data_IF_742737640357
#
_entry.id   IF_742737640357
#
_cell.length_a   1.000
_cell.length_b   1.000
_cell.length_c   1.000
_cell.angle_alpha   90.00
_cell.angle_beta   90.00
_cell.angle_gamma   90.00
#
_symmetry.space_group_name_H-M   'P 1'
#
loop_
_entity.id
_entity.type
_entity.pdbx_description
1 polymer ?
#
# COMPACT_ATOMS: atom_id res chain seq x y z
N UNK A 1 4.46 35.36 12.65
CA UNK A 1 4.74 34.48 11.77
C UNK A 1 6.65 33.53 11.87
N UNK A 2 6.16 32.29 11.90
CA UNK A 2 7.48 31.70 12.34
C UNK A 2 7.78 30.97 10.87
N UNK A 3 9.23 31.72 11.23
CA UNK A 3 9.93 30.76 9.69
C UNK A 3 9.97 29.57 9.32
N UNK A 4 10.03 28.57 10.52
CA UNK A 4 9.57 27.35 10.29
C UNK A 4 8.58 27.01 9.81
N UNK A 5 7.41 27.04 10.33
CA UNK A 5 6.24 27.03 9.98
C UNK A 5 6.05 26.96 8.45
N UNK A 6 6.04 28.58 8.36
CA UNK A 6 6.52 29.38 7.11
C UNK A 6 7.02 28.28 5.82
N UNK A 7 8.18 27.66 5.99
CA UNK A 7 8.99 26.74 5.83
C UNK A 7 7.96 25.50 5.32
N UNK A 8 7.53 24.48 6.27
CA UNK A 8 6.61 23.62 6.35
C UNK A 8 4.96 24.08 5.35
N UNK A 9 4.98 25.13 5.32
CA UNK A 9 3.77 25.07 4.59
C UNK A 9 4.30 25.26 2.83
N UNK A 10 5.34 25.99 2.60
CA UNK A 10 6.16 26.06 1.11
C UNK A 10 6.83 24.64 0.58
N UNK A 11 6.75 23.41 1.66
CA UNK A 11 7.57 22.80 0.98
C UNK A 11 6.18 21.37 0.77
N UNK A 12 5.17 21.88 1.92
CA UNK A 12 4.08 20.87 1.56
C UNK A 12 3.20 21.53 0.31
N UNK A 13 3.02 22.74 -0.16
CA UNK A 13 2.60 23.12 -1.36
C UNK A 13 3.36 22.52 -2.26
N UNK A 14 4.74 22.46 -2.35
CA UNK A 14 5.65 21.94 -3.66
C UNK A 14 5.76 20.70 -3.82
N UNK A 15 5.49 19.98 -2.83
CA UNK A 15 4.95 18.37 -2.65
C UNK A 15 3.75 18.62 -3.46
N UNK A 16 2.72 18.84 -3.23
CA UNK A 16 1.47 18.76 -3.38
C UNK A 16 1.49 18.94 -5.21
N UNK A 17 2.22 20.15 -5.64
CA UNK A 17 2.36 20.73 -7.06
C UNK A 17 2.79 19.96 -7.92
N UNK A 18 4.38 19.40 -7.29
CA UNK A 18 5.00 18.13 -8.00
C UNK A 18 4.02 17.18 -8.38
N UNK A 19 3.47 16.23 -7.06
CA UNK A 19 2.77 15.13 -7.12
C UNK A 19 1.96 15.34 -8.28
N UNK A 20 0.78 16.69 -8.56
CA UNK A 20 -0.11 17.08 -9.41
C UNK A 20 0.36 16.75 -11.05
N UNK A 21 1.25 17.85 -11.01
CA UNK A 21 2.12 17.84 -12.27
C UNK A 21 2.78 16.24 -12.90
N UNK A 22 3.59 15.78 -11.83
CA UNK A 22 3.87 14.69 -12.35
C UNK A 22 2.88 13.24 -12.52
N UNK A 23 1.90 13.54 -11.95
CA UNK A 23 0.85 12.07 -11.86
C UNK A 23 -0.09 12.94 -13.04
N UNK A 24 -0.18 14.06 -13.38
CA UNK A 24 -1.31 14.49 -14.34
C UNK A 24 -2.63 14.46 -13.37
N UNK A 25 -2.61 15.20 -12.42
CA UNK A 25 -3.75 14.83 -11.44
C UNK A 25 -4.27 16.71 -10.61
N UNK A 26 -4.83 17.10 -11.72
CA UNK A 26 -5.22 18.46 -10.93
C UNK A 26 -5.76 18.94 -9.80
N UNK A 27 -5.56 19.94 -9.18
CA UNK A 27 -6.04 20.28 -7.94
C UNK A 27 -7.62 21.00 -8.58
N UNK A 28 -8.78 20.17 -8.19
CA UNK A 28 -9.98 21.60 -8.96
C UNK A 28 -10.42 22.25 -7.48
N UNK A 29 -10.16 22.06 -6.49
CA UNK A 29 -10.45 22.75 -5.03
C UNK A 29 -9.87 22.02 -3.92
N UNK A 30 -10.14 23.16 -3.27
CA UNK A 30 -9.26 23.31 -1.65
C UNK A 30 -9.27 24.48 -0.64
N UNK A 31 -8.79 24.41 0.42
CA UNK A 31 -8.99 25.56 1.44
C UNK A 31 -7.33 25.13 2.26
N UNK A 32 -7.49 26.10 2.72
CA UNK A 32 -6.27 26.35 3.95
C UNK A 32 -6.91 26.95 5.35
N UNK A 33 -6.27 26.12 6.56
CA UNK A 33 -6.20 26.65 7.81
C UNK A 33 -5.71 26.57 8.02
N UNK A 34 -4.86 28.23 9.14
CA UNK A 34 -4.31 28.64 9.45
C UNK A 34 -3.86 29.27 10.81
N UNK A 35 -3.58 28.78 11.92
CA UNK A 35 -3.24 29.56 13.23
C UNK A 35 -4.68 28.65 14.04
N UNK A 36 -3.92 27.18 13.81
CA UNK A 36 -4.61 26.21 14.15
C UNK A 36 -4.24 26.03 15.75
N UNK A 37 -4.92 25.97 16.98
CA UNK A 37 -3.93 25.46 17.90
C UNK A 37 -5.04 25.05 18.77
N UNK A 38 -4.53 24.40 20.13
CA UNK A 38 -5.28 23.82 21.61
C UNK A 38 -4.50 24.39 22.56
N UNK A 39 -5.23 24.67 23.82
CA UNK A 39 -4.29 25.36 24.73
C UNK A 39 -3.18 25.28 24.42
N UNK A 40 -3.29 26.90 23.26
CA UNK A 40 -1.71 27.28 22.85
C UNK A 40 -0.76 26.60 22.72
N UNK A 41 -0.96 24.98 22.01
CA UNK A 41 -0.34 24.30 21.30
C UNK A 41 -0.58 23.87 19.80
N UNK A 42 0.10 24.28 19.10
CA UNK A 42 0.06 24.05 17.57
C UNK A 42 -0.17 22.61 16.91
N UNK A 43 -1.16 22.73 16.52
CA UNK A 43 -1.68 21.15 16.20
C UNK A 43 -0.83 21.01 14.89
N UNK A 44 0.05 19.58 14.41
CA UNK A 44 0.58 18.84 13.63
C UNK A 44 0.13 19.76 11.90
N UNK A 45 1.20 20.30 11.48
CA UNK A 45 0.97 20.76 9.67
C UNK A 45 0.61 19.15 8.81
N UNK A 46 -1.01 19.05 8.72
CA UNK A 46 -1.31 18.35 8.04
C UNK A 46 -2.56 18.74 6.85
N UNK A 47 -1.46 18.34 6.01
CA UNK A 47 -1.98 18.54 4.62
C UNK A 47 -2.86 17.07 4.37
N UNK A 48 -4.45 17.07 3.78
CA UNK A 48 -5.23 16.57 3.44
C UNK A 48 -5.33 16.31 2.33
N UNK A 49 -5.49 15.29 1.27
CA UNK A 49 -5.78 14.95 0.15
C UNK A 49 -6.69 14.38 -0.48
N UNK A 50 -7.86 14.71 -0.89
CA UNK A 50 -9.03 14.30 -1.24
C UNK A 50 -9.09 13.91 -2.99
N UNK A 51 -9.26 12.59 -3.43
CA UNK A 51 -9.12 12.23 -4.86
C UNK A 51 -10.28 11.98 -5.33
N UNK A 52 -10.75 12.64 -6.61
CA UNK A 52 -12.20 12.01 -7.73
C UNK A 52 -11.60 11.13 -8.72
N UNK A 53 -12.61 10.04 -9.09
CA UNK A 53 -12.11 9.48 -10.10
C UNK A 53 -13.16 8.99 -11.05
N UNK A 54 -13.47 8.89 -12.18
CA UNK A 54 -15.06 8.03 -13.02
C UNK A 54 -14.55 7.06 -13.22
N UNK A 55 -15.40 6.05 -12.59
CA UNK A 55 -15.31 4.68 -13.22
C UNK A 55 -16.48 4.28 -14.33
N UNK A 56 -16.17 4.28 -15.55
CA UNK A 56 -17.01 4.30 -16.42
C UNK A 56 -17.62 3.09 -16.34
N UNK A 57 -17.40 1.71 -16.05
CA UNK A 57 -17.86 0.56 -15.96
C UNK A 57 -17.73 -0.04 -14.30
N UNK A 58 -18.80 -0.15 -14.17
CA UNK A 58 -18.90 -0.94 -12.77
C UNK A 58 -18.19 -2.37 -12.22
N UNK A 59 -18.50 -2.82 -13.42
CA UNK A 59 -18.24 -4.24 -13.23
C UNK A 59 -16.23 -4.30 -13.84
N UNK A 60 -16.04 -2.92 -13.98
CA UNK A 60 -14.56 -3.42 -13.86
C UNK A 60 -13.91 -3.17 -12.31
N UNK A 61 -14.88 -2.96 -11.56
CA UNK A 61 -14.34 -2.68 -10.02
C UNK A 61 -13.24 -3.91 -9.95
N UNK A 62 -12.56 -3.57 -9.12
CA UNK A 62 -11.72 -4.90 -7.86
C UNK A 62 -11.79 -4.22 -6.69
N UNK A 63 -11.67 -5.01 -5.13
CA UNK A 63 -11.69 -4.93 -4.19
C UNK A 63 -11.07 -5.77 -3.67
N UNK A 64 -11.12 -6.25 -2.47
CA UNK A 64 -10.11 -6.82 -1.36
C UNK A 64 -10.39 -8.80 -1.96
N UNK A 65 -11.53 -9.08 -2.79
CA UNK A 65 -12.21 -10.15 -3.05
C UNK A 65 -10.37 -11.26 -3.44
N UNK A 66 -10.74 -12.05 -2.69
CA UNK A 66 -9.97 -13.41 -2.46
C UNK A 66 -10.58 -15.00 -3.08
N UNK A 67 -10.23 -16.17 -3.63
CA UNK A 67 -10.43 -17.10 -4.10
C UNK A 67 -9.73 -18.04 -3.03
N UNK A 68 -10.12 -19.33 -3.14
CA UNK A 68 -9.29 -20.53 -2.38
C UNK A 68 -8.15 -20.43 -3.71
N UNK A 69 -6.75 -20.81 -3.60
CA UNK A 69 -5.70 -21.39 -4.24
C UNK A 69 -5.89 -20.32 -5.51
N UNK A 70 -6.06 -19.14 -5.39
CA UNK A 70 -5.43 -17.93 -5.93
C UNK A 70 -3.96 -17.72 -5.50
N UNK A 71 -3.15 -17.13 -6.20
CA UNK A 71 -2.07 -16.79 -5.90
C UNK A 71 -2.14 -15.63 -5.52
N UNK A 72 -1.02 -15.02 -5.04
CA UNK A 72 -0.48 -13.75 -4.58
C UNK A 72 0.75 -13.48 -4.78
N UNK A 73 0.55 -11.83 -5.83
CA UNK A 73 1.84 -11.41 -6.44
C UNK A 73 1.85 -9.96 -5.62
N UNK A 74 2.76 -9.92 -5.30
CA UNK A 74 3.85 -8.45 -4.97
C UNK A 74 4.41 -7.68 -6.13
N UNK A 75 3.45 -6.79 -6.34
CA UNK A 75 4.06 -5.69 -7.71
C UNK A 75 4.82 -4.69 -7.22
N UNK A 76 5.95 -4.24 -7.99
CA UNK A 76 6.78 -2.98 -7.43
C UNK A 76 7.85 -3.68 -6.24
N UNK A 77 8.98 -3.35 -6.23
CA UNK A 77 9.63 -3.59 -5.49
C UNK A 77 10.16 -2.78 -3.61
N UNK A 78 10.37 -3.89 -3.18
CA UNK A 78 10.84 -3.66 -1.78
C UNK A 78 11.82 -3.43 -1.85
N UNK A 79 12.27 -2.29 -0.69
CA UNK A 79 13.60 -1.63 -0.60
C UNK A 79 13.93 -1.91 1.31
N UNK A 80 12.60 -1.85 1.86
CA UNK A 80 12.52 -2.55 3.23
C UNK A 80 12.70 -0.98 4.02
N UNK A 81 12.20 -0.01 3.89
CA UNK A 81 11.89 1.40 4.17
C UNK A 81 11.45 1.51 5.19
N UNK A 82 11.59 1.57 6.62
CA UNK A 82 11.24 1.61 7.71
C UNK A 82 11.49 2.74 8.57
N UNK A 83 12.07 3.90 8.02
CA UNK A 83 12.34 4.81 8.73
C UNK A 83 10.54 5.79 8.80
N UNK A 84 9.95 6.26 9.81
CA UNK A 84 8.67 7.10 10.49
C UNK A 84 7.71 6.19 9.66
N UNK A 85 7.88 4.76 9.79
CA UNK A 85 6.97 3.77 9.63
C UNK A 85 6.15 3.15 11.02
N UNK A 86 4.79 2.99 11.16
CA UNK A 86 3.62 2.39 11.50
C UNK A 86 4.84 1.29 12.98
N UNK A 87 5.91 0.62 12.14
CA UNK A 87 6.63 -0.25 13.20
C UNK A 87 7.30 0.40 13.99
N UNK A 88 8.64 2.13 13.38
CA UNK A 88 9.01 2.48 14.52
C UNK A 88 8.06 3.91 15.12
N UNK A 89 7.03 3.95 14.75
CA UNK A 89 5.90 4.54 15.87
C UNK A 89 5.93 3.42 17.27
N UNK A 90 5.75 2.30 16.85
CA UNK A 90 5.22 1.39 17.58
C UNK A 90 6.44 0.97 18.84
N UNK A 91 7.82 1.46 18.15
CA UNK A 91 8.60 0.82 19.27
C UNK A 91 9.29 2.49 19.31
N UNK A 92 8.78 3.30 19.12
CA UNK A 92 9.31 4.64 20.00
C UNK A 92 10.72 5.34 19.20
N UNK A 93 10.66 4.77 18.15
CA UNK A 93 11.74 4.74 17.42
C UNK A 93 11.62 6.14 16.06
N UNK A 94 12.56 7.41 17.39
CA UNK A 94 12.87 8.63 16.73
C UNK A 94 13.32 9.06 15.30
N UNK A 95 12.89 9.76 14.37
CA UNK A 95 14.00 10.55 13.44
C UNK A 95 13.65 9.74 12.20
N UNK A 96 14.40 10.07 11.19
CA UNK A 96 14.92 9.13 9.84
C UNK A 96 14.23 10.28 8.69
N UNK A 97 13.99 9.60 7.66
CA UNK A 97 13.51 10.34 6.08
C UNK A 97 12.60 9.53 5.97
N UNK A 98 11.62 10.19 5.43
CA UNK A 98 9.25 9.47 4.10
C UNK A 98 10.78 8.84 3.01
N UNK A 99 9.91 7.79 2.99
CA UNK A 99 10.59 6.96 1.76
C UNK A 99 10.62 8.25 0.48
N UNK A 100 11.54 7.82 -0.54
CA UNK A 100 11.60 9.18 -1.63
C UNK A 100 10.66 8.42 -2.86
N UNK A 101 10.01 9.44 -3.14
CA UNK A 101 8.99 9.11 -4.08
C UNK A 101 9.45 8.74 -5.77
N UNK A 102 9.48 7.80 -5.99
CA UNK A 102 9.53 7.78 -7.58
C UNK A 102 8.27 7.87 -8.40
N UNK A 103 8.40 8.83 -9.29
CA UNK A 103 7.34 8.92 -9.79
C UNK A 103 6.94 8.03 -11.39
N UNK A 104 8.10 8.01 -11.64
CA UNK A 104 8.83 6.60 -13.07
C UNK A 104 7.57 5.47 -12.40
N UNK A 105 7.81 5.10 -11.42
CA UNK A 105 7.09 3.78 -10.61
C UNK A 105 5.97 4.13 -10.36
N UNK A 106 5.59 5.17 -9.83
CA UNK A 106 4.12 5.25 -9.34
C UNK A 106 3.48 4.96 -10.86
N UNK A 107 3.53 5.76 -11.56
CA UNK A 107 3.04 5.99 -12.75
C UNK A 107 2.75 4.52 -13.52
N UNK A 108 3.90 3.88 -13.64
CA UNK A 108 4.16 2.81 -14.37
C UNK A 108 3.41 1.27 -13.45
N UNK A 109 3.65 1.32 -12.26
CA UNK A 109 2.74 0.56 -11.63
C UNK A 109 1.60 0.94 -11.37
N UNK A 110 1.13 2.09 -11.60
CA UNK A 110 -0.76 2.49 -11.49
C UNK A 110 -1.25 2.28 -12.11
N UNK A 111 -0.60 2.19 -13.81
CA UNK A 111 -1.04 2.20 -14.70
C UNK A 111 -1.56 0.62 -15.12
N UNK A 112 -0.29 0.26 -14.92
CA UNK A 112 -0.34 -1.78 -15.32
C UNK A 112 -1.73 -2.35 -14.22
N UNK A 113 -1.46 -1.88 -12.91
CA UNK A 113 -2.38 -2.43 -12.27
C UNK A 113 -4.14 -2.02 -12.92
N UNK A 114 -4.38 -0.74 -13.04
CA UNK A 114 -5.15 0.24 -13.49
C UNK A 114 -5.93 -1.18 -15.43
N UNK A 115 -5.22 -1.26 -16.27
CA UNK A 115 -4.89 -1.81 -17.26
C UNK A 115 -5.71 -3.25 -17.02
N UNK A 116 -4.83 -4.13 -15.63
CA UNK A 116 -5.29 -5.62 -15.44
C UNK A 116 -6.65 -5.35 -15.02
N UNK A 117 -7.08 -4.33 -14.39
CA UNK A 117 -8.88 -4.47 -13.71
C UNK A 117 -9.68 -3.99 -15.09
N UNK A 118 -9.50 -2.89 -15.98
CA UNK A 118 -10.04 -2.72 -16.85
C UNK A 118 -10.05 -3.90 -17.86
N UNK A 119 -9.01 -4.49 -18.64
CA UNK A 119 -8.73 -4.74 -19.58
C UNK A 119 -9.01 -6.30 -19.52
N UNK A 120 -8.86 -6.90 -18.32
CA UNK A 120 -8.76 -8.86 -18.25
C UNK A 120 -9.36 -8.87 -17.16
N UNK A 121 -8.92 -10.16 -16.66
CA UNK A 121 -10.31 -10.87 -15.68
C UNK A 121 -9.05 -12.06 -14.54
N UNK A 122 -8.03 -12.15 -15.37
CA UNK A 122 -6.84 -12.51 -14.63
C UNK A 122 -6.41 -12.00 -12.76
N UNK A 123 -7.59 -11.34 -12.48
CA UNK A 123 -7.13 -10.50 -11.09
C UNK A 123 -8.64 -10.83 -10.50
N UNK A 124 -8.58 -11.17 -9.45
CA UNK A 124 -9.71 -11.09 -8.59
C UNK A 124 -9.86 -10.20 -7.78
N UNK A 125 -8.85 -9.66 -7.02
CA UNK A 125 -8.95 -8.73 -5.69
C UNK A 125 -7.63 -7.88 -6.29
N UNK A 126 -7.49 -6.94 -5.72
CA UNK A 126 -6.22 -5.70 -5.37
C UNK A 126 -6.21 -5.22 -4.20
N UNK A 127 -5.25 -4.93 -3.47
CA UNK A 127 -4.76 -3.56 -2.51
C UNK A 127 -3.24 -2.98 -2.78
N UNK A 128 -3.45 -1.98 -2.50
CA UNK A 128 -2.42 -1.04 -2.49
C UNK A 128 -1.41 -1.17 -1.14
N UNK A 129 -0.35 -1.09 -1.04
CA UNK A 129 0.76 -1.40 0.36
C UNK A 129 1.12 0.07 0.62
N UNK A 130 0.49 0.18 1.63
CA UNK A 130 0.54 1.66 2.80
C UNK A 130 1.64 1.63 3.96
N UNK A 131 0.62 1.96 5.50
CA UNK A 131 1.23 2.17 6.59
C UNK A 131 1.04 0.38 6.76
N UNK A 132 2.00 -0.11 7.86
CA UNK A 132 2.87 -1.38 8.13
C UNK A 132 2.81 -2.25 6.93
N UNK A 133 3.02 -1.81 5.83
CA UNK A 133 3.97 -2.26 4.74
C UNK A 133 2.73 -3.58 4.17
N UNK A 134 4.15 -4.89 3.43
CA UNK A 134 3.61 -6.00 2.99
C UNK A 134 2.50 -6.87 4.12
N UNK A 135 2.38 -6.81 5.42
CA UNK A 135 2.45 -7.96 6.22
C UNK A 135 1.01 -7.06 7.08
N UNK A 136 0.48 -5.68 6.69
CA UNK A 136 -0.88 -5.40 7.15
C UNK A 136 -1.66 -5.59 6.47
N UNK A 137 -1.31 -5.09 4.39
CA UNK A 137 -1.99 -5.30 3.09
C UNK A 137 -2.39 -6.76 3.54
N UNK A 138 -1.88 -7.96 3.88
CA UNK A 138 -2.14 -9.30 3.84
C UNK A 138 -2.57 -9.86 4.65
N UNK A 139 -2.96 -8.95 6.20
CA UNK A 139 -4.00 -8.86 7.13
C UNK A 139 -4.97 -8.10 6.77
N UNK A 140 -5.27 -7.29 6.37
CA UNK A 140 -6.36 -6.82 5.95
C UNK A 140 -6.91 -7.78 4.99
N UNK A 141 -6.66 -8.11 3.72
CA UNK A 141 -7.36 -8.85 2.60
C UNK A 141 -7.39 -10.33 3.65
N UNK A 142 -7.05 -10.76 4.60
CA UNK A 142 -7.56 -11.97 5.27
C UNK A 142 -8.96 -11.53 5.98
N UNK A 143 -8.93 -10.54 6.83
CA UNK A 143 -9.69 -9.86 7.56
C UNK A 143 -10.97 -9.80 6.60
N UNK A 144 -10.72 -9.29 5.58
CA UNK A 144 -12.21 -8.72 4.43
C UNK A 144 -12.86 -9.62 4.24
N UNK A 145 -11.88 -11.32 3.76
CA UNK A 145 -12.40 -12.51 3.51
C UNK A 145 -12.21 -13.17 4.36
N UNK A 146 -11.99 -13.39 5.74
CA UNK A 146 -12.11 -14.47 6.62
C UNK A 146 -11.32 -16.09 5.74
N UNK A 147 -10.23 -15.37 5.70
CA UNK A 147 -9.93 -16.73 4.60
C UNK A 147 -8.08 -16.21 4.99
N UNK A 148 -7.30 -17.18 5.01
CA UNK A 148 -5.84 -17.27 5.79
C UNK A 148 -5.32 -17.16 4.05
N UNK A 149 -3.65 -16.83 4.21
CA UNK A 149 -2.59 -16.83 3.13
C UNK A 149 -1.58 -17.33 3.91
N UNK A 150 -0.90 -18.20 2.86
CA UNK A 150 0.34 -19.01 3.14
C UNK A 150 1.46 -17.89 2.28
N UNK A 151 2.23 -17.22 2.93
CA UNK A 151 3.55 -17.04 2.48
C UNK A 151 4.82 -17.47 1.82
N UNK A 152 5.11 -17.82 1.05
CA UNK A 152 6.29 -18.75 0.62
C UNK A 152 7.64 -18.02 -0.05
N UNK A 153 7.76 -16.50 -0.01
CA UNK A 153 9.27 -15.93 -0.65
C UNK A 153 9.99 -15.31 0.62
N UNK A 154 10.02 -15.58 2.09
CA UNK A 154 10.48 -14.91 2.31
C UNK A 154 12.14 -16.04 3.08
N UNK A 155 11.97 -17.28 2.66
CA UNK A 155 13.14 -17.78 3.16
C UNK A 155 14.38 -17.83 2.89
N UNK A 156 14.55 -16.85 1.60
CA UNK A 156 15.72 -16.73 1.19
C UNK A 156 15.97 -15.15 0.99
N UNK A 157 15.39 -14.28 2.06
CA UNK A 157 15.16 -12.68 1.94
C UNK A 157 16.47 -12.74 3.15
N UNK A 158 17.47 -11.91 3.04
CA UNK A 158 18.01 -10.80 3.94
C UNK A 158 17.07 -10.08 4.77
N UNK A 159 16.76 -10.24 6.11
CA UNK A 159 15.89 -9.21 6.70
C UNK A 159 14.39 -8.96 6.39
N UNK A 160 14.26 -10.35 6.50
CA UNK A 160 12.48 -10.41 6.29
C UNK A 160 11.47 -9.48 6.89
N UNK A 161 11.80 -8.96 8.00
CA UNK A 161 10.95 -8.32 8.49
C UNK A 161 10.93 -6.39 7.92
N UNK A 162 12.47 -6.09 7.33
CA UNK A 162 12.03 -4.91 6.48
C UNK A 162 11.42 -5.36 5.11
N UNK A 163 11.31 -6.51 4.09
CA UNK A 163 10.17 -6.86 3.18
C UNK A 163 8.94 -6.21 3.52
N UNK A 164 8.90 -7.17 4.82
CA UNK A 164 7.26 -7.40 5.28
C UNK A 164 6.72 -5.86 6.10
N UNK A 165 7.20 -5.09 6.50
CA UNK A 165 6.91 -4.09 7.34
C UNK A 165 7.63 -3.05 6.66
N UNK A 166 8.52 -2.84 5.95
CA UNK A 166 8.94 -1.60 5.23
C UNK A 166 7.20 -0.65 4.30
N UNK A 167 7.43 0.57 4.23
CA UNK A 167 6.27 1.13 3.91
C UNK A 167 7.48 1.92 2.84
N UNK A 168 7.64 1.16 1.47
CA UNK A 168 8.44 1.66 0.35
C UNK A 168 6.96 2.01 -0.32
N UNK A 169 7.33 3.10 -1.36
CA UNK A 169 5.95 3.47 -2.41
C UNK A 169 5.63 2.61 -3.36
N UNK A 170 4.54 2.66 -4.21
CA UNK A 170 4.01 2.40 -5.56
C UNK A 170 4.33 0.63 -5.27
N UNK A 171 4.04 0.07 -4.38
CA UNK A 171 3.72 -1.56 -4.50
C UNK A 171 1.92 -1.64 -4.42
N UNK A 172 1.98 -2.74 -5.25
CA UNK A 172 0.41 -3.15 -4.92
C UNK A 172 0.44 -5.17 -4.59
N UNK A 173 -0.52 -5.31 -4.12
CA UNK A 173 -0.77 -6.94 -3.79
C UNK A 173 -2.18 -7.26 -4.80
N UNK A 174 -1.69 -8.26 -5.58
CA UNK A 174 -2.82 -8.82 -6.45
C UNK A 174 -2.87 -10.11 -6.34
N UNK A 175 -4.26 -10.51 -6.33
CA UNK A 175 -4.89 -11.84 -6.15
C UNK A 175 -5.03 -12.41 -7.74
N UNK A 176 -4.07 -13.17 -8.02
CA UNK A 176 -4.41 -13.81 -9.18
C UNK A 176 -4.85 -14.91 -9.76
N UNK A 177 -5.81 -15.04 -10.59
CA UNK A 177 -6.53 -16.46 -10.72
C UNK A 177 -5.96 -16.93 -11.68
N UNK A 178 -4.93 -16.13 -12.64
CA UNK A 178 -4.93 -16.85 -14.48
C UNK A 178 -3.15 -16.83 -14.30
N UNK A 179 -2.00 -17.27 -13.33
CA UNK A 179 -0.64 -17.26 -13.58
C UNK A 179 0.07 -16.42 -15.02
N UNK A 180 -0.27 -17.82 -15.93
CA UNK A 180 0.76 -17.83 -17.18
C UNK A 180 0.13 -16.38 -17.95
N UNK A 181 -1.15 -15.72 -17.42
CA UNK A 181 -1.68 -15.06 -18.49
C UNK A 181 -1.06 -13.22 -18.09
N UNK A 182 -0.97 -13.15 -16.50
CA UNK A 182 -0.42 -12.64 -15.47
C UNK A 182 0.99 -11.98 -15.93
N UNK A 183 1.66 -13.43 -15.94
CA UNK A 183 2.98 -13.61 -16.06
C UNK A 183 3.57 -12.72 -17.37
N UNK A 184 3.21 -13.32 -17.88
CA UNK A 184 2.98 -12.89 -19.61
C UNK A 184 2.88 -10.97 -19.94
N UNK A 185 1.49 -10.85 -19.09
CA UNK A 185 1.41 -9.58 -19.05
C UNK A 185 2.16 -8.45 -18.78
N UNK A 186 2.82 -9.14 -17.50
CA UNK A 186 3.52 -7.99 -16.72
C UNK A 186 4.96 -7.81 -16.92
N UNK A 187 5.78 -9.22 -18.21
CA UNK A 187 6.71 -8.84 -18.71
C UNK A 187 6.70 -8.24 -19.66
N UNK A 188 5.68 -8.17 -20.01
CA UNK A 188 5.76 -7.43 -21.87
C UNK A 188 5.81 -5.78 -20.92
N UNK A 189 4.67 -5.15 -20.32
CA UNK A 189 5.31 -3.92 -19.82
C UNK A 189 6.65 -3.88 -18.51
N UNK A 190 7.10 -4.54 -18.71
CA UNK A 190 8.57 -4.96 -17.96
C UNK A 190 7.88 -4.24 -16.61
N UNK A 191 6.86 -5.09 -16.14
CA UNK A 191 6.45 -4.73 -14.40
C UNK A 191 7.61 -5.13 -13.65
N UNK A 192 8.33 -4.90 -12.19
CA UNK A 192 8.80 -5.90 -11.50
C UNK A 192 7.56 -6.50 -10.63
N UNK A 193 7.52 -8.04 -10.77
CA UNK A 193 6.70 -8.75 -9.50
C UNK A 193 7.15 -9.63 -8.73
N UNK A 194 6.84 -10.17 -7.49
CA UNK A 194 7.26 -11.85 -7.42
C UNK A 194 5.79 -12.48 -6.41
N UNK A 195 5.73 -14.00 -6.95
CA UNK A 195 4.87 -14.89 -6.69
C UNK A 195 5.02 -14.54 -5.05
N UNK A 196 4.53 -14.58 -4.15
CA UNK A 196 4.53 -14.35 -2.42
C UNK A 196 3.93 -15.36 -1.90
N UNK A 197 3.21 -16.06 -2.14
CA UNK A 197 1.94 -16.88 -1.88
C UNK A 197 0.70 -17.36 -2.61
N UNK A 198 0.18 -18.13 -1.76
CA UNK A 198 -1.50 -18.83 -2.19
C UNK A 198 -2.59 -18.06 -1.31
N UNK A 199 -3.29 -17.98 -1.28
CA UNK A 199 -4.48 -18.13 -0.79
C UNK A 199 -4.89 -18.99 -0.16
N UNK A 200 -5.66 -19.60 1.13
CA UNK A 200 -6.30 -20.43 1.65
C UNK A 200 -5.97 -21.11 3.17
N UNK A 201 -6.90 -21.78 3.74
CA UNK A 201 -6.14 -21.99 5.28
C UNK A 201 -7.20 -20.98 6.06
N UNK A 202 -6.92 -21.12 7.20
CA UNK A 202 -7.01 -19.98 8.66
C UNK A 202 -6.12 -19.19 9.77
N UNK A 203 -4.89 -19.30 8.49
CA UNK A 203 -3.98 -18.61 8.93
C UNK A 203 -3.12 -17.53 7.79
N UNK A 204 -2.90 -16.52 8.49
CA UNK A 204 -1.92 -15.91 7.45
C UNK A 204 -0.89 -16.22 8.46
N UNK A 205 0.22 -16.98 7.33
CA UNK A 205 1.41 -18.12 7.69
C UNK A 205 2.26 -17.04 6.72
N UNK A 206 3.45 -16.51 7.46
CA UNK A 206 4.83 -16.17 6.97
C UNK A 206 5.88 -16.45 7.02
N UNK A 207 5.71 -18.29 5.95
CA UNK A 207 6.96 -18.82 6.06
C UNK A 207 6.52 -19.45 7.80
N UNK A 208 8.32 -19.51 7.50
CA UNK A 208 9.09 -20.92 8.80
C UNK A 208 8.83 -19.27 10.11
N UNK A 209 8.48 -17.99 9.99
CA UNK A 209 9.00 -16.69 10.37
C UNK A 209 7.70 -16.89 11.82
N UNK A 210 6.23 -17.05 11.58
CA UNK A 210 5.14 -16.73 12.29
C UNK A 210 4.06 -17.14 11.38
N UNK A 211 3.20 -17.25 12.21
CA UNK A 211 1.82 -17.40 11.72
C UNK A 211 0.34 -16.82 13.14
N UNK A 212 -0.29 -15.80 12.52
CA UNK A 212 -1.72 -15.81 13.43
C UNK A 212 -2.56 -16.07 12.84
N UNK A 213 -3.92 -16.67 13.01
CA UNK A 213 -5.26 -16.78 12.89
C UNK A 213 -5.81 -16.15 12.43
N UNK A 214 -6.79 -16.07 11.36
CA UNK A 214 -7.30 -14.69 11.05
C UNK A 214 -8.67 -14.77 11.99
N UNK A 215 -9.26 -15.49 12.73
CA UNK A 215 -10.24 -15.18 14.00
C UNK A 215 -9.25 -14.23 14.75
N UNK A 216 -7.76 -14.49 15.11
CA UNK A 216 -7.32 -13.48 15.83
C UNK A 216 -6.73 -12.23 15.79
N UNK A 217 -6.95 -12.22 14.39
CA UNK A 217 -6.48 -10.60 13.02
C UNK A 217 -8.14 -9.79 13.36
N UNK A 218 -9.39 -10.66 12.87
CA UNK A 218 -10.27 -10.42 13.12
C UNK A 218 -11.08 -9.46 14.49
N UNK A 219 -10.27 -10.39 15.62
CA UNK A 219 -10.81 -9.72 17.15
C UNK A 219 -9.78 -8.49 17.83
N UNK A 220 -8.72 -8.80 17.02
CA UNK A 220 -7.51 -7.64 17.11
C UNK A 220 -8.44 -5.86 16.46
N UNK A 221 -8.71 -6.20 15.47
CA UNK A 221 -9.28 -5.06 14.65
C UNK A 221 -10.61 -4.88 15.11
N UNK A 222 -10.94 -5.68 15.30
CA UNK A 222 -12.76 -4.90 15.88
C UNK A 222 -12.31 -4.29 17.29
N UNK A 223 -11.33 -4.66 17.91
CA UNK A 223 -11.15 -3.96 19.53
C UNK A 223 -11.09 -2.15 19.21
N UNK A 224 -11.08 -1.81 17.74
CA UNK A 224 -10.86 -0.13 17.79
C UNK A 224 -12.13 0.42 17.34
N UNK A 225 -13.20 -0.25 17.57
CA UNK A 225 -14.79 0.11 17.32
C UNK A 225 -15.76 -0.31 18.29
#
# INVERSE_FOLDING_TARGET
EKKEIMFEIKEAIKGIKKACEELNYPVVSGNVSLYNETNGKSILPTPVIGGVGLIKNLNNRKGFKMNEKSLIYLVGKSQGHLDLSVLYQHLDIKGGNPPKVNFREEKKNGYFVKKLIQETKIIDGCHDISEGGVALALAELCIANNLGIKIKFLNNKKQPEKILLGEDQSRYILIVNNKKEFESFANNDKIFFENIGIVGGNYLDFDNLFKITVKKLLKTNSKWF
#
